data_IF_617580300359
#
_entry.id   IF_617580300359
#
_cell.length_a   1.000
_cell.length_b   1.000
_cell.length_c   1.000
_cell.angle_alpha   90.00
_cell.angle_beta   90.00
_cell.angle_gamma   90.00
#
_symmetry.space_group_name_H-M   'P 1'
#
loop_
_entity.id
_entity.type
_entity.pdbx_description
1 polymer ?
#
# COMPACT_ATOMS: atom_id res chain seq x y z
N UNK A 1 1.90 30.88 -32.84
CA UNK A 1 2.54 30.31 -31.53
C UNK A 1 2.92 28.46 -31.48
N UNK A 2 4.15 28.94 -32.28
CA UNK A 2 4.44 27.68 -32.79
C UNK A 2 5.04 26.67 -31.73
N UNK A 3 4.30 25.93 -31.48
CA UNK A 3 4.64 24.87 -30.45
C UNK A 3 5.59 23.73 -31.01
N UNK A 4 7.04 23.98 -30.23
CA UNK A 4 8.38 23.18 -30.63
C UNK A 4 7.98 21.65 -29.94
N UNK A 5 7.59 20.64 -30.69
CA UNK A 5 7.96 19.42 -30.44
C UNK A 5 8.94 18.43 -29.36
N UNK A 6 10.29 19.92 -29.41
CA UNK A 6 11.05 19.00 -28.18
C UNK A 6 10.56 19.76 -27.11
N UNK A 7 9.79 20.33 -27.20
CA UNK A 7 9.18 20.94 -25.13
C UNK A 7 8.09 19.65 -25.03
N UNK A 8 8.79 18.46 -24.76
CA UNK A 8 7.98 17.64 -24.44
C UNK A 8 7.10 18.10 -23.52
N UNK A 9 5.60 17.46 -23.60
CA UNK A 9 4.57 17.75 -22.50
C UNK A 9 5.45 16.67 -21.01
N UNK A 10 6.33 17.66 -19.83
CA UNK A 10 6.65 16.65 -19.35
C UNK A 10 5.79 16.66 -18.14
N UNK A 11 5.28 14.76 -17.60
CA UNK A 11 4.32 14.51 -16.73
C UNK A 11 3.75 15.48 -15.11
N UNK A 12 4.90 15.96 -15.10
CA UNK A 12 4.76 16.99 -13.54
C UNK A 12 4.34 18.49 -14.45
N UNK A 13 4.23 18.89 -15.64
CA UNK A 13 3.33 20.15 -16.46
C UNK A 13 2.12 19.43 -16.38
N UNK A 14 1.90 18.25 -16.69
CA UNK A 14 0.55 18.01 -16.94
C UNK A 14 -0.15 17.54 -15.92
N UNK A 15 0.29 17.24 -14.55
CA UNK A 15 0.01 17.31 -13.30
C UNK A 15 -0.73 18.61 -13.16
N UNK A 16 0.27 19.69 -13.11
CA UNK A 16 -0.01 20.84 -12.48
C UNK A 16 -0.71 21.50 -13.51
N UNK A 17 -1.44 21.23 -14.45
CA UNK A 17 -2.41 21.84 -15.37
C UNK A 17 -3.55 21.04 -14.49
N UNK A 18 -2.99 19.78 -15.05
CA UNK A 18 -4.74 19.28 -14.34
C UNK A 18 -5.22 19.61 -12.91
N UNK A 19 -4.26 19.81 -11.91
CA UNK A 19 -4.23 20.24 -10.96
C UNK A 19 -4.77 21.51 -10.89
N UNK A 20 -4.52 22.97 -11.39
CA UNK A 20 -4.84 23.92 -11.59
C UNK A 20 -6.68 24.24 -12.55
N UNK A 21 -6.29 23.47 -13.87
CA UNK A 21 -8.16 22.83 -14.10
C UNK A 21 -8.78 22.47 -13.32
N UNK A 22 -8.72 21.68 -12.73
CA UNK A 22 -9.96 21.12 -11.03
C UNK A 22 -9.74 22.30 -10.73
N UNK A 23 -8.88 23.17 -9.62
CA UNK A 23 -8.71 23.84 -8.85
C UNK A 23 -9.98 25.09 -9.46
N UNK A 24 -10.09 25.15 -10.54
CA UNK A 24 -10.48 26.46 -11.26
C UNK A 24 -12.27 26.22 -11.34
N UNK A 25 -12.58 24.57 -11.60
CA UNK A 25 -13.62 23.72 -11.91
C UNK A 25 -14.10 23.79 -10.63
N UNK A 26 -13.38 23.35 -9.10
CA UNK A 26 -13.86 23.16 -8.21
C UNK A 26 -14.76 24.45 -7.78
N UNK A 27 -15.88 24.23 -7.13
CA UNK A 27 -16.57 25.62 -6.55
C UNK A 27 -15.81 25.38 -5.09
N UNK A 28 -15.06 26.03 -5.12
CA UNK A 28 -14.43 26.69 -3.89
C UNK A 28 -14.99 27.42 -2.72
N UNK A 29 -16.14 26.48 -2.63
CA UNK A 29 -17.37 27.52 -1.44
C UNK A 29 -16.60 27.24 0.16
N UNK A 30 -16.97 28.04 0.66
CA UNK A 30 -16.36 27.81 2.20
C UNK A 30 -17.15 26.65 2.81
N UNK A 31 -18.09 26.37 2.26
CA UNK A 31 -19.23 25.19 2.49
C UNK A 31 -18.90 23.83 1.87
N UNK A 32 -18.05 24.25 0.44
CA UNK A 32 -17.87 22.60 -0.09
C UNK A 32 -16.32 22.00 0.66
N UNK A 33 -15.89 23.23 1.27
CA UNK A 33 -14.76 22.49 2.31
C UNK A 33 -14.68 22.37 3.20
N UNK A 34 -15.68 22.40 4.21
CA UNK A 34 -16.64 22.10 5.53
C UNK A 34 -17.17 20.99 5.06
N UNK A 35 -17.55 20.68 3.85
CA UNK A 35 -18.73 19.28 3.68
C UNK A 35 -17.37 17.83 4.04
N UNK A 36 -16.20 18.72 2.42
CA UNK A 36 -15.13 17.79 2.77
C UNK A 36 -14.21 17.35 4.00
N UNK A 37 -14.40 18.33 4.64
CA UNK A 37 -13.49 18.15 6.00
C UNK A 37 -14.50 16.98 7.04
N UNK A 38 -15.80 17.51 7.07
CA UNK A 38 -16.88 16.67 7.66
C UNK A 38 -17.09 15.56 7.12
N UNK A 39 -16.90 15.40 5.81
CA UNK A 39 -17.08 13.69 5.15
C UNK A 39 -15.96 13.03 5.56
N UNK A 40 -14.58 13.70 5.55
CA UNK A 40 -13.47 13.12 5.86
C UNK A 40 -13.26 12.45 7.44
N UNK A 41 -14.00 13.65 8.07
CA UNK A 41 -14.21 13.51 9.36
C UNK A 41 -14.86 12.31 9.61
N UNK A 42 -15.79 12.01 9.16
CA UNK A 42 -16.82 11.11 9.89
C UNK A 42 -16.68 9.69 8.91
N UNK A 43 -16.09 9.91 7.35
CA UNK A 43 -15.40 8.35 7.32
C UNK A 43 -14.35 7.98 8.59
N UNK A 44 -13.46 8.60 8.79
CA UNK A 44 -12.01 8.40 9.68
C UNK A 44 -13.23 8.27 11.20
N UNK A 45 -14.16 8.69 11.38
CA UNK A 45 -15.25 7.88 12.62
C UNK A 45 -15.47 7.14 12.57
N UNK A 46 -16.46 6.74 11.34
CA UNK A 46 -16.99 5.28 10.84
C UNK A 46 -15.89 3.87 10.97
N UNK A 47 -14.28 4.62 10.50
CA UNK A 47 -13.80 3.44 10.32
C UNK A 47 -12.99 3.23 11.98
N UNK A 48 -12.71 3.93 12.45
CA UNK A 48 -12.62 4.09 13.93
C UNK A 48 -13.48 2.88 14.58
N UNK A 49 -14.68 3.25 14.57
CA UNK A 49 -15.75 3.00 15.62
C UNK A 49 -16.47 1.35 14.70
N UNK A 50 -16.14 1.52 13.53
CA UNK A 50 -15.72 -0.04 13.29
C UNK A 50 -15.15 -1.23 13.62
N UNK A 51 -13.45 -0.48 13.63
CA UNK A 51 -12.27 -1.03 14.16
C UNK A 51 -12.11 -1.26 15.30
N UNK A 52 -12.79 -0.31 16.07
CA UNK A 52 -13.04 -0.43 17.81
C UNK A 52 -14.14 -1.29 18.30
N UNK A 53 -15.26 -1.60 17.66
CA UNK A 53 -16.17 -2.20 17.72
C UNK A 53 -15.88 -3.59 17.65
N UNK A 54 -14.88 -4.13 16.36
CA UNK A 54 -14.72 -5.32 16.12
C UNK A 54 -13.70 -5.90 16.88
N UNK A 55 -12.63 -5.07 17.51
CA UNK A 55 -11.54 -5.10 18.34
C UNK A 55 -12.18 -5.84 19.77
N UNK A 56 -13.34 -4.41 19.83
CA UNK A 56 -14.10 -4.86 21.96
C UNK A 56 -14.70 -6.10 21.61
N UNK A 57 -15.29 -6.73 20.47
CA UNK A 57 -16.18 -8.01 20.64
C UNK A 57 -15.05 -9.18 20.47
N UNK A 58 -13.48 -9.28 19.75
CA UNK A 58 -12.66 -9.76 19.65
C UNK A 58 -12.11 -9.90 21.60
N UNK A 59 -12.26 -8.99 21.90
CA UNK A 59 -11.90 -8.57 23.73
C UNK A 59 -12.76 -9.76 24.24
N UNK A 60 -13.84 -9.22 24.32
CA UNK A 60 -14.86 -9.73 24.92
C UNK A 60 -15.08 -11.21 24.52
N UNK A 61 -14.96 -11.51 23.26
CA UNK A 61 -15.19 -13.30 23.22
C UNK A 61 -13.77 -13.92 23.69
N UNK A 62 -12.51 -13.43 23.71
CA UNK A 62 -11.54 -13.95 24.35
C UNK A 62 -11.71 -14.01 25.67
N UNK A 63 -12.25 -13.06 26.41
CA UNK A 63 -12.38 -13.05 27.63
C UNK A 63 -13.54 -14.42 28.04
N UNK A 64 -14.69 -14.22 27.29
CA UNK A 64 -15.71 -15.71 27.52
C UNK A 64 -15.39 -16.66 27.67
N UNK A 65 -13.99 -17.04 26.87
CA UNK A 65 -13.59 -18.33 26.63
C UNK A 65 -13.36 -18.88 28.55
N UNK A 66 -13.93 -20.17 28.32
CA UNK A 66 -13.44 -20.50 29.73
C UNK A 66 -11.48 -20.73 30.05
N UNK A 67 -11.18 -20.43 31.36
CA UNK A 67 -9.92 -20.47 31.67
C UNK A 67 -9.30 -21.66 31.64
N UNK A 68 -8.65 -22.20 30.35
CA UNK A 68 -7.50 -22.95 29.97
C UNK A 68 -6.35 -22.75 31.00
N UNK A 69 -5.83 -23.71 31.67
CA UNK A 69 -5.05 -23.17 33.13
C UNK A 69 -3.61 -23.10 32.04
N UNK A 70 -3.40 -22.08 30.75
CA UNK A 70 -2.23 -21.70 30.18
C UNK A 70 -2.27 -20.62 29.88
N UNK A 71 -0.84 -20.13 30.51
CA UNK A 71 -0.52 -18.53 30.02
C UNK A 71 -1.43 -17.31 29.11
N UNK A 72 -1.57 -16.52 29.83
CA UNK A 72 -1.92 -15.36 29.95
C UNK A 72 -0.79 -14.62 29.30
N UNK A 73 -1.49 -14.20 27.41
CA UNK A 73 0.23 -13.79 26.71
C UNK A 73 0.00 -11.89 27.38
N UNK A 74 1.13 -12.39 27.92
CA UNK A 74 1.59 -10.44 27.81
C UNK A 74 1.26 -9.77 26.62
N UNK A 75 0.46 -8.31 27.57
CA UNK A 75 0.45 -7.06 26.62
C UNK A 75 0.57 -6.47 25.06
N UNK A 76 2.38 -6.78 25.65
CA UNK A 76 3.21 -6.82 24.76
C UNK A 76 3.17 -7.64 23.23
N UNK A 77 3.21 -8.54 24.09
CA UNK A 77 3.00 -9.74 22.65
C UNK A 77 2.23 -9.77 21.78
N UNK A 78 0.71 -9.22 22.59
CA UNK A 78 -0.75 -8.98 21.94
C UNK A 78 -0.42 -8.38 20.66
N UNK A 79 -0.12 -7.11 21.39
CA UNK A 79 0.07 -5.55 20.25
C UNK A 79 1.35 -5.86 19.44
N UNK A 80 2.06 -7.23 19.78
CA UNK A 80 3.29 -6.93 18.30
C UNK A 80 2.76 -8.13 17.64
N UNK A 81 1.92 -9.05 17.73
CA UNK A 81 1.26 -10.14 16.97
C UNK A 81 0.60 -9.33 16.15
N UNK A 82 -0.59 -8.53 17.07
CA UNK A 82 -1.49 -7.17 16.42
C UNK A 82 -0.82 -6.54 14.91
N UNK A 83 0.50 -6.00 15.43
CA UNK A 83 1.13 -5.21 14.40
C UNK A 83 1.76 -6.19 13.56
N UNK A 84 2.28 -6.84 13.49
CA UNK A 84 2.58 -7.72 12.32
C UNK A 84 1.53 -8.67 11.25
N UNK A 85 0.10 -8.96 12.17
CA UNK A 85 -0.48 -9.35 11.64
C UNK A 85 -1.22 -8.05 10.64
N UNK A 86 -1.75 -7.06 10.69
CA UNK A 86 -2.07 -5.55 10.35
C UNK A 86 -0.95 -5.23 9.01
N UNK A 87 -0.02 -5.28 9.10
CA UNK A 87 1.38 -5.57 8.52
C UNK A 87 1.26 -6.20 7.49
N UNK A 88 1.32 -7.26 7.84
CA UNK A 88 1.32 -8.34 6.71
C UNK A 88 0.20 -8.17 5.33
N UNK A 89 -1.07 -7.86 6.56
CA UNK A 89 -2.30 -7.60 6.24
C UNK A 89 -2.12 -6.57 4.57
N UNK A 90 -1.73 -5.68 5.08
CA UNK A 90 -1.42 -3.99 4.68
C UNK A 90 -0.39 -4.61 2.93
N UNK A 91 0.45 -5.07 3.66
CA UNK A 91 1.57 -5.74 2.30
C UNK A 91 1.02 -6.81 1.31
N UNK A 92 0.32 -7.83 1.93
CA UNK A 92 -0.61 -8.47 1.26
C UNK A 92 -1.29 -7.90 0.25
N UNK A 93 -2.15 -6.84 0.43
CA UNK A 93 -3.15 -6.14 0.25
C UNK A 93 -2.58 -5.10 -1.18
N UNK A 94 -1.63 -4.68 -0.71
CA UNK A 94 -0.62 -3.96 -1.50
C UNK A 94 -0.10 -4.98 -2.34
N UNK A 95 0.47 -5.79 -2.28
CA UNK A 95 1.35 -6.76 -3.26
C UNK A 95 0.48 -7.18 -4.59
N UNK A 96 -1.26 -7.37 -3.80
CA UNK A 96 -2.20 -7.72 -4.88
C UNK A 96 -2.77 -6.78 -5.47
N UNK A 97 -3.34 -5.60 -5.01
CA UNK A 97 -3.53 -4.19 -5.81
C UNK A 97 -2.92 -3.55 -6.74
N UNK A 98 -1.44 -3.93 -6.24
CA UNK A 98 -0.14 -2.95 -6.89
C UNK A 98 -0.12 -1.62 -6.02
N UNK A 99 1.00 -1.38 -5.51
CA UNK A 99 1.05 0.54 -4.54
C UNK A 99 1.16 1.40 -5.46
N UNK A 100 1.27 1.04 -6.97
CA UNK A 100 1.22 2.42 -8.22
C UNK A 100 0.02 1.34 -8.64
N UNK A 101 -1.36 2.20 -8.78
CA UNK A 101 -2.41 2.11 -9.26
C UNK A 101 -3.14 2.92 -10.26
N UNK A 102 -3.65 3.32 -11.84
CA UNK A 102 -3.92 4.46 -12.46
C UNK A 102 -5.90 4.35 -12.23
N UNK A 103 -5.99 4.87 -11.57
CA UNK A 103 -7.76 5.08 -11.67
C UNK A 103 -8.52 4.92 -13.07
N UNK A 104 -9.36 4.18 -13.43
CA UNK A 104 -9.63 4.19 -14.86
C UNK A 104 -9.89 4.62 -15.16
N UNK A 105 -10.16 6.11 -14.75
CA UNK A 105 -10.38 7.96 -15.01
C UNK A 105 -9.00 8.33 -15.73
N UNK A 106 -8.26 8.42 -14.70
CA UNK A 106 -6.54 8.96 -15.00
C UNK A 106 -5.85 7.63 -15.91
N UNK A 107 -6.33 6.50 -16.20
CA UNK A 107 -5.79 5.49 -16.69
C UNK A 107 -5.99 5.83 -18.71
N UNK A 108 -7.31 6.44 -18.51
CA UNK A 108 -7.95 7.00 -19.57
C UNK A 108 -7.40 7.76 -20.65
N UNK A 109 -7.44 8.80 -19.67
CA UNK A 109 -6.72 10.33 -19.96
C UNK A 109 -5.06 10.81 -20.03
N UNK A 110 -4.18 9.67 -19.26
CA UNK A 110 -3.13 9.77 -18.68
C UNK A 110 -1.69 9.48 -19.42
N UNK A 111 -2.20 8.12 -19.86
CA UNK A 111 -1.44 6.84 -19.98
C UNK A 111 -1.37 6.84 -21.36
N UNK A 112 -2.63 7.29 -21.93
CA UNK A 112 -2.08 7.78 -23.35
C UNK A 112 -0.92 9.14 -24.26
N UNK A 113 -0.66 9.99 -22.78
CA UNK A 113 -0.01 11.28 -23.78
C UNK A 113 1.16 11.07 -23.52
N UNK A 114 2.10 11.21 -24.40
CA UNK A 114 3.51 11.41 -24.69
C UNK A 114 4.07 12.30 -23.98
N UNK A 115 3.87 11.87 -22.51
CA UNK A 115 4.51 12.81 -21.11
C UNK A 115 5.26 11.91 -20.27
N UNK A 116 6.21 12.57 -20.05
CA UNK A 116 7.07 11.48 -18.82
C UNK A 116 6.50 10.60 -17.88
N UNK A 117 6.39 9.76 -17.59
CA UNK A 117 5.67 8.46 -17.02
C UNK A 117 5.94 8.98 -15.24
N UNK A 118 7.47 8.47 -15.22
CA UNK A 118 7.90 9.55 -13.88
C UNK A 118 7.37 10.13 -13.68
N UNK A 119 7.15 11.91 -14.12
CA UNK A 119 6.61 12.55 -13.62
C UNK A 119 5.10 12.47 -13.05
N UNK A 120 4.47 12.12 -13.76
CA UNK A 120 2.79 11.31 -13.37
C UNK A 120 2.53 10.65 -12.07
N UNK A 121 3.56 9.51 -12.32
CA UNK A 121 3.19 8.07 -11.18
C UNK A 121 4.18 9.21 -9.88
N UNK A 122 4.91 9.93 -9.81
CA UNK A 122 5.22 10.48 -8.66
C UNK A 122 4.13 11.34 -7.52
N UNK A 123 3.27 11.45 -8.17
CA UNK A 123 2.21 12.25 -7.02
C UNK A 123 1.52 11.08 -6.50
N UNK A 124 1.23 9.33 -6.94
CA UNK A 124 0.21 8.14 -6.89
C UNK A 124 1.59 8.06 -4.98
N UNK A 125 3.08 7.63 -5.76
CA UNK A 125 3.85 6.99 -5.08
C UNK A 125 3.97 7.89 -3.74
N UNK A 126 3.97 8.92 -3.63
CA UNK A 126 3.61 9.98 -2.41
C UNK A 126 2.24 9.89 -1.53
N UNK A 127 1.24 9.78 -2.10
CA UNK A 127 0.13 9.37 -1.61
C UNK A 127 -0.09 8.17 -0.91
N UNK A 128 0.69 6.94 -1.95
CA UNK A 128 0.41 5.69 -1.28
C UNK A 128 1.36 6.14 -0.06
N UNK A 129 2.61 6.11 -0.29
CA UNK A 129 3.69 6.39 0.91
C UNK A 129 3.22 7.30 2.19
N UNK A 130 2.27 8.21 2.16
CA UNK A 130 1.70 8.63 3.02
C UNK A 130 0.51 7.97 3.87
N UNK A 131 -0.10 7.47 3.11
CA UNK A 131 -1.30 6.21 3.12
C UNK A 131 -0.43 4.85 4.23
N UNK A 132 0.69 4.77 3.80
CA UNK A 132 1.49 3.62 4.37
C UNK A 132 2.23 4.37 6.24
N UNK A 133 2.43 5.16 5.70
CA UNK A 133 2.98 6.30 7.06
C UNK A 133 1.80 6.42 8.26
N UNK A 134 1.36 6.60 7.85
CA UNK A 134 -0.60 7.15 8.76
C UNK A 134 -0.74 5.56 9.48
N UNK A 135 -0.84 4.73 8.14
CA UNK A 135 -1.19 3.47 8.61
C UNK A 135 -0.13 2.64 9.71
N UNK A 136 1.44 2.71 9.44
CA UNK A 136 2.23 2.56 10.47
C UNK A 136 2.22 3.08 11.44
N UNK A 137 1.73 4.29 11.58
CA UNK A 137 1.92 5.21 12.98
C UNK A 137 0.67 4.64 13.56
N UNK A 138 -0.37 4.25 13.36
CA UNK A 138 -1.93 4.18 13.44
C UNK A 138 -1.56 2.46 14.24
N UNK A 139 -0.88 2.01 14.00
CA UNK A 139 -0.27 0.62 14.76
C UNK A 139 0.53 0.18 14.94
N UNK A 140 1.84 1.57 15.34
CA UNK A 140 3.22 1.24 16.10
C UNK A 140 2.40 2.05 17.21
N UNK A 141 1.60 2.95 17.15
CA UNK A 141 1.61 3.98 18.81
C UNK A 141 0.79 2.90 19.33
N UNK A 142 -0.44 1.84 19.06
CA UNK A 142 -1.01 0.92 20.50
C UNK A 142 0.30 0.44 20.94
N UNK A 143 1.28 -0.26 20.26
CA UNK A 143 2.41 -1.34 20.62
C UNK A 143 3.12 -0.58 21.51
N UNK A 144 3.58 0.47 21.06
CA UNK A 144 4.46 0.95 22.26
C UNK A 144 4.10 1.93 23.35
N UNK A 145 2.47 2.09 23.68
CA UNK A 145 1.72 2.57 24.69
C UNK A 145 1.48 0.95 25.62
N UNK A 146 1.41 0.12 24.89
CA UNK A 146 1.03 -1.37 25.34
C UNK A 146 2.55 -1.99 26.41
N UNK A 147 3.61 -1.53 26.38
CA UNK A 147 5.03 -2.03 26.66
C UNK A 147 4.30 -1.57 28.60
N UNK A 148 5.22 -2.63 28.98
CA UNK A 148 5.22 -2.51 30.45
C UNK A 148 5.60 -1.61 31.58
N UNK A 149 7.00 -1.04 30.96
CA UNK A 149 7.94 -0.15 31.17
C UNK A 149 7.04 1.09 30.50
N UNK A 150 6.71 2.21 31.69
CA UNK A 150 6.29 3.74 31.22
C UNK A 150 7.21 3.83 29.78
N UNK A 151 6.83 4.11 28.67
CA UNK A 151 8.11 4.47 27.27
C UNK A 151 8.61 5.69 27.55
N UNK A 152 9.79 5.99 27.57
CA UNK A 152 10.39 7.72 27.18
C UNK A 152 9.57 8.36 26.02
N UNK A 153 9.46 9.62 26.45
CA UNK A 153 9.33 10.57 24.62
C UNK A 153 10.03 10.25 23.49
N UNK A 154 11.28 10.22 23.78
CA UNK A 154 12.04 9.79 22.53
C UNK A 154 11.89 8.35 22.18
N UNK A 155 12.21 7.37 23.13
CA UNK A 155 11.86 6.28 22.59
C UNK A 155 10.44 5.91 21.57
N UNK A 156 9.22 6.25 22.21
CA UNK A 156 8.04 6.20 21.26
C UNK A 156 8.50 7.19 19.95
N UNK A 157 9.08 8.26 19.55
CA UNK A 157 9.16 8.59 18.62
C UNK A 157 10.40 8.14 17.69
N UNK A 158 11.15 7.36 18.39
CA UNK A 158 11.99 6.70 17.74
C UNK A 158 11.74 5.29 17.00
N UNK A 159 10.79 4.83 18.16
CA UNK A 159 9.97 3.21 17.37
C UNK A 159 8.38 4.10 16.30
N UNK A 160 8.00 5.09 16.58
CA UNK A 160 7.14 5.80 15.44
C UNK A 160 7.82 5.89 14.10
N UNK A 161 9.09 6.62 14.25
CA UNK A 161 9.75 7.08 12.99
C UNK A 161 10.51 5.97 12.49
N UNK A 162 11.03 4.93 13.16
CA UNK A 162 11.27 3.91 12.55
C UNK A 162 9.96 3.09 11.97
N UNK A 163 9.03 2.57 12.46
CA UNK A 163 8.14 2.10 11.54
C UNK A 163 7.59 2.69 10.49
N UNK A 164 7.40 4.42 10.41
CA UNK A 164 6.91 5.05 9.48
C UNK A 164 7.48 4.57 8.15
N UNK A 165 9.05 4.36 8.64
CA UNK A 165 10.44 4.95 7.76
C UNK A 165 10.73 3.30 7.06
N UNK A 166 10.29 2.33 7.89
CA UNK A 166 10.37 0.70 7.47
C UNK A 166 8.68 0.81 6.32
N UNK A 167 7.67 1.32 6.62
CA UNK A 167 7.00 1.59 6.09
C UNK A 167 7.21 2.25 4.55
N UNK A 168 7.69 3.07 4.03
CA UNK A 168 7.99 3.80 3.00
C UNK A 168 9.09 3.07 2.35
N UNK A 169 10.06 2.06 3.14
CA UNK A 169 11.07 1.32 2.54
C UNK A 169 10.04 -0.03 2.01
N UNK A 170 8.87 -0.84 2.43
CA UNK A 170 8.22 -1.47 1.75
C UNK A 170 7.46 -1.21 0.49
N UNK A 171 6.69 0.31 0.92
CA UNK A 171 6.18 0.57 -0.34
C UNK A 171 7.19 0.46 -1.40
N UNK A 172 8.65 1.17 -1.59
CA UNK A 172 9.24 1.31 -2.30
C UNK A 172 9.78 0.06 -2.83
N UNK A 173 9.88 -1.01 -2.25
CA UNK A 173 10.26 -2.08 -2.76
C UNK A 173 9.28 -3.44 -3.29
N UNK A 174 7.80 -2.38 -3.02
CA UNK A 174 6.86 -3.09 -3.16
C UNK A 174 6.45 -2.88 -5.36
N UNK A 175 7.18 -1.56 -5.36
CA UNK A 175 7.04 -0.70 -6.34
C UNK A 175 7.65 -1.26 -7.45
N UNK A 176 9.18 -1.63 -6.67
CA UNK A 176 10.33 -2.23 -7.61
C UNK A 176 9.91 -3.51 -8.02
N UNK A 177 8.87 -4.50 -7.16
CA UNK A 177 8.82 -5.47 -7.61
C UNK A 177 7.68 -5.59 -8.91
N UNK A 178 7.17 -4.56 -8.34
CA UNK A 178 5.94 -4.18 -9.58
C UNK A 178 6.05 -4.21 -10.73
N UNK A 179 7.47 -3.16 -10.61
CA UNK A 179 8.02 -2.87 -12.52
C UNK A 179 8.61 -4.10 -13.05
N UNK A 180 9.25 -5.48 -12.24
CA UNK A 180 9.39 -6.31 -12.69
C UNK A 180 8.37 -7.73 -12.59
N UNK A 181 7.01 -7.47 -12.19
CA UNK A 181 6.19 -8.34 -12.30
C UNK A 181 5.89 -9.72 -11.43
N UNK A 182 6.67 -9.36 -10.11
CA UNK A 182 7.37 -10.30 -8.44
C UNK A 182 6.54 -10.44 -7.90
N UNK A 183 5.50 -9.69 -7.74
CA UNK A 183 4.25 -9.27 -6.75
C UNK A 183 3.58 -10.46 -6.38
N UNK A 184 3.84 -11.14 -7.49
CA UNK A 184 2.74 -12.71 -7.01
C UNK A 184 3.16 -13.51 -5.87
N UNK A 185 4.78 -13.35 -5.70
CA UNK A 185 5.35 -14.55 -4.48
C UNK A 185 5.09 -13.61 -2.84
N UNK A 186 4.80 -12.27 -2.67
CA UNK A 186 4.63 -11.14 -1.75
C UNK A 186 3.51 -11.85 -0.71
N UNK A 187 2.21 -11.60 -1.56
CA UNK A 187 1.05 -12.68 -0.57
C UNK A 187 1.19 -13.64 0.00
N UNK A 188 1.57 -14.95 -0.54
CA UNK A 188 1.92 -15.79 0.29
C UNK A 188 3.28 -15.96 1.15
N UNK A 189 4.44 -15.39 1.13
CA UNK A 189 5.53 -15.07 1.74
C UNK A 189 5.09 -14.01 2.94
N UNK A 190 4.17 -13.34 2.95
CA UNK A 190 4.47 -12.28 4.03
C UNK A 190 3.15 -12.83 4.91
N UNK A 191 2.44 -13.81 4.46
CA UNK A 191 1.22 -14.81 5.10
C UNK A 191 1.60 -15.89 5.86
N UNK A 192 2.60 -16.41 5.43
CA UNK A 192 3.41 -17.66 5.69
C UNK A 192 3.82 -17.11 6.95
N UNK A 193 4.92 -15.77 6.69
CA UNK A 193 5.87 -15.09 8.06
C UNK A 193 4.86 -15.15 9.12
N UNK A 194 3.48 -14.39 8.41
CA UNK A 194 2.58 -13.48 9.84
C UNK A 194 2.34 -14.90 10.18
N UNK A 195 1.77 -16.22 9.94
CA UNK A 195 1.47 -17.41 10.70
C UNK A 195 2.45 -18.44 11.59
N UNK A 196 3.74 -18.12 11.13
CA UNK A 196 5.02 -18.41 11.77
C UNK A 196 4.54 -17.56 12.98
N UNK A 197 5.36 -16.34 12.65
CA UNK A 197 5.10 -15.36 13.73
C UNK A 197 4.17 -15.36 15.02
N UNK A 198 2.95 -16.03 14.48
CA UNK A 198 1.20 -15.92 15.91
C UNK A 198 1.35 -17.23 15.40
N UNK A 199 1.78 -18.59 15.30
CA UNK A 199 1.87 -19.72 15.32
C UNK A 199 2.72 -20.36 16.03
N UNK A 200 4.12 -20.30 16.27
CA UNK A 200 5.62 -20.78 16.52
C UNK A 200 5.21 -20.71 18.15
N UNK A 201 4.93 -19.15 18.48
CA UNK A 201 4.97 -18.61 20.28
C UNK A 201 3.71 -19.57 20.59
N UNK A 202 2.61 -19.37 20.22
CA UNK A 202 1.48 -20.46 20.49
C UNK A 202 1.50 -21.64 20.79
N UNK A 203 2.40 -22.68 20.29
CA UNK A 203 2.51 -23.67 19.77
C UNK A 203 3.50 -24.09 21.00
N UNK A 204 5.04 -23.44 20.72
CA UNK A 204 5.77 -23.21 22.03
C UNK A 204 5.39 -22.93 23.78
N UNK A 205 4.19 -22.00 23.80
CA UNK A 205 4.03 -21.96 24.87
C UNK A 205 2.74 -23.04 25.28
N UNK A 206 2.70 -23.47 24.25
CA UNK A 206 1.20 -24.38 25.07
C UNK A 206 1.74 -26.28 24.73
N UNK A 207 3.42 -26.36 24.48
CA UNK A 207 4.05 -27.79 24.38
C UNK A 207 4.51 -27.66 25.58
N UNK A 208 5.46 -26.08 26.58
CA UNK A 208 6.41 -26.58 27.16
C UNK A 208 5.70 -25.59 28.62
N UNK A 209 5.86 -26.45 29.57
CA UNK A 209 5.16 -25.84 30.73
C UNK A 209 6.38 -24.92 31.25
N UNK A 210 6.13 -23.67 31.31
CA UNK A 210 7.10 -23.06 31.72
C UNK A 210 8.30 -21.87 30.54
N UNK A 211 7.81 -21.58 29.40
CA UNK A 211 7.91 -20.87 27.86
C UNK A 211 7.93 -19.48 28.58
N UNK A 212 9.31 -19.44 29.44
CA UNK A 212 9.26 -17.70 29.80
C UNK A 212 9.95 -16.85 28.86
N UNK A 213 10.03 -17.50 27.74
CA UNK A 213 10.37 -16.44 26.61
C UNK A 213 9.94 -15.23 26.08
N UNK A 214 10.17 -14.25 26.44
CA UNK A 214 9.82 -13.09 26.34
C UNK A 214 10.52 -12.31 25.21
N UNK A 215 10.02 -12.27 23.99
CA UNK A 215 11.32 -11.60 23.15
C UNK A 215 11.95 -10.52 23.44
N UNK A 216 12.68 -10.15 24.41
CA UNK A 216 13.52 -9.54 24.82
C UNK A 216 14.00 -8.01 23.58
N UNK A 217 13.60 -7.02 23.49
CA UNK A 217 14.00 -6.24 22.27
C UNK A 217 15.37 -6.36 22.18
N UNK A 218 15.81 -6.51 21.33
CA UNK A 218 17.62 -6.74 20.76
C UNK A 218 17.66 -5.10 21.43
N UNK A 219 18.95 -5.33 22.38
CA UNK A 219 19.57 -3.34 22.20
C UNK A 219 20.50 -3.21 21.57
N UNK A 220 19.13 -2.64 20.73
CA UNK A 220 19.78 -2.20 19.10
C UNK A 220 20.24 -0.73 18.92
N UNK A 221 21.21 -0.38 18.77
CA UNK A 221 21.47 1.48 19.03
C UNK A 221 20.63 2.09 18.56
N UNK A 222 19.58 3.22 19.14
CA UNK A 222 19.31 4.14 18.28
C UNK A 222 19.79 4.49 17.01
N UNK A 223 20.66 4.66 16.70
CA UNK A 223 21.21 5.14 15.05
C UNK A 223 20.75 4.03 14.31
N UNK A 224 21.03 2.72 14.82
CA UNK A 224 20.39 1.37 13.72
C UNK A 224 19.20 1.68 13.52
N UNK A 225 18.17 2.10 14.68
CA UNK A 225 16.22 1.79 14.44
C UNK A 225 16.11 2.78 13.06
N UNK A 226 16.83 3.99 13.43
CA UNK A 226 16.31 4.95 12.67
C UNK A 226 17.01 4.79 11.11
N UNK A 227 18.72 4.96 11.32
CA UNK A 227 19.39 4.67 10.09
C UNK A 227 19.70 4.11 9.16
N UNK A 228 19.38 2.45 9.65
CA UNK A 228 18.87 1.27 8.50
C UNK A 228 17.61 1.88 7.79
N UNK A 229 16.53 1.75 8.53
CA UNK A 229 15.34 2.28 7.80
C UNK A 229 15.01 3.58 6.92
N UNK A 230 15.89 4.23 7.50
CA UNK A 230 16.28 5.65 6.69
C UNK A 230 16.58 5.61 5.75
N UNK A 231 18.13 4.39 5.42
CA UNK A 231 18.77 4.33 4.03
C UNK A 231 17.62 3.45 3.35
N UNK A 232 17.12 2.52 3.91
CA UNK A 232 16.28 1.72 3.21
C UNK A 232 14.72 2.50 2.36
N UNK A 233 14.04 3.28 3.38
CA UNK A 233 13.59 4.08 2.78
C UNK A 233 13.67 4.89 1.55
N UNK A 234 15.06 5.64 1.57
CA UNK A 234 15.41 6.53 0.65
C UNK A 234 15.95 5.69 -0.66
N UNK A 235 16.65 4.56 -0.34
CA UNK A 235 16.95 4.08 -1.40
C UNK A 235 15.76 2.78 -2.47
N UNK A 236 14.46 2.69 -1.67
CA UNK A 236 13.51 2.13 -1.63
C UNK A 236 13.00 3.00 -3.18
N UNK A 237 12.44 4.22 -2.29
CA UNK A 237 11.81 5.56 -2.88
C UNK A 237 12.52 5.88 -3.98
N UNK A 238 13.62 6.11 -3.92
CA UNK A 238 14.75 6.23 -5.39
C UNK A 238 14.60 5.23 -6.50
N UNK A 239 14.65 3.85 -5.77
CA UNK A 239 14.62 2.37 -6.75
C UNK A 239 13.17 2.70 -7.45
N UNK A 240 12.34 2.78 -6.64
CA UNK A 240 10.65 3.10 -7.18
C UNK A 240 10.46 4.42 -8.17
N UNK A 241 11.56 5.24 -7.97
CA UNK A 241 11.18 6.55 -8.83
C UNK A 241 11.72 6.24 -10.33
N UNK A 242 13.15 5.44 -9.70
CA UNK A 242 13.62 5.06 -11.29
C UNK A 242 13.11 4.61 -12.15
N UNK A 243 12.09 3.23 -11.54
CA UNK A 243 11.23 1.79 -12.20
C UNK A 243 9.82 2.64 -12.73
N UNK A 244 9.60 3.86 -12.47
CA UNK A 244 8.30 4.27 -12.39
C UNK A 244 7.80 4.30 -14.16
N UNK A 245 8.94 4.65 -15.31
CA UNK A 245 8.70 4.48 -16.69
C UNK A 245 8.61 2.94 -16.58
N UNK A 246 9.44 2.37 -16.39
CA UNK A 246 9.06 0.66 -16.81
C UNK A 246 7.71 0.38 -16.56
N UNK A 247 6.92 0.70 -15.83
CA UNK A 247 5.82 0.49 -15.09
C UNK A 247 4.34 0.17 -16.64
N UNK A 248 3.88 -0.98 -16.60
CA UNK A 248 3.17 -1.32 -18.16
C UNK A 248 2.24 -0.67 -17.70
N UNK A 249 1.70 0.23 -18.53
CA UNK A 249 0.19 0.90 -18.97
C UNK A 249 -0.91 -0.32 -18.68
N UNK A 250 -0.90 -1.25 -19.20
CA UNK A 250 -2.09 -2.18 -19.15
C UNK A 250 -2.53 -2.47 -17.80
N UNK A 251 -0.95 -3.28 -17.08
CA UNK A 251 -0.84 -3.65 -15.59
C UNK A 251 -1.65 -2.52 -14.60
N UNK A 252 -1.52 -1.01 -14.94
CA UNK A 252 -1.85 -0.14 -14.20
C UNK A 252 -2.94 0.24 -14.06
N UNK A 253 -3.60 -0.05 -15.16
CA UNK A 253 -5.29 0.29 -15.83
C UNK A 253 -5.98 -0.92 -15.01
N UNK A 254 -5.48 -2.28 -15.27
CA UNK A 254 -5.92 -3.55 -14.77
C UNK A 254 -6.11 -3.31 -13.03
N UNK A 255 -4.97 -2.76 -12.45
CA UNK A 255 -4.64 -2.73 -11.03
C UNK A 255 -5.92 -1.43 -10.70
N UNK A 256 -5.61 -0.45 -11.23
CA UNK A 256 -6.66 0.93 -10.94
C UNK A 256 -8.37 0.16 -10.49
N UNK A 257 -8.71 -0.77 -11.65
CA UNK A 257 -9.79 -1.26 -11.97
C UNK A 257 -10.00 -2.09 -10.84
N UNK A 258 -9.25 -2.81 -10.36
CA UNK A 258 -9.29 -3.55 -9.14
C UNK A 258 -9.46 -2.93 -7.71
N UNK A 259 -8.71 -1.94 -7.50
CA UNK A 259 -8.73 -1.11 -6.53
C UNK A 259 -10.22 -0.06 -6.84
N UNK A 260 -10.62 -0.13 -7.61
CA UNK A 260 -11.93 0.66 -7.89
C UNK A 260 -13.06 0.11 -7.29
N UNK A 261 -13.05 -1.26 -8.01
CA UNK A 261 -13.97 -2.37 -7.69
C UNK A 261 -13.59 -2.66 -6.13
N UNK A 262 -12.91 -3.11 -5.59
CA UNK A 262 -13.01 -3.50 -4.12
C UNK A 262 -12.84 -2.37 -3.30
N UNK A 263 -12.90 -1.10 -3.64
CA UNK A 263 -13.25 0.01 -2.85
C UNK A 263 -14.60 0.18 -2.83
N UNK A 264 -15.19 0.13 -4.08
CA UNK A 264 -16.66 -0.24 -3.73
C UNK A 264 -17.51 -1.01 -3.04
N UNK A 265 -17.18 -2.08 -3.21
CA UNK A 265 -17.18 -3.25 -2.78
C UNK A 265 -17.06 -3.41 -1.59
N UNK A 266 -16.02 -2.78 -0.14
CA UNK A 266 -15.68 -2.48 0.94
C UNK A 266 -17.04 -1.26 1.50
N UNK A 267 -17.40 -0.54 1.01
CA UNK A 267 -18.19 0.66 0.89
C UNK A 267 -19.64 -0.22 0.62
N UNK A 268 -20.07 -1.20 0.10
CA UNK A 268 -21.12 -1.98 0.24
C UNK A 268 -21.40 -3.14 1.20
N UNK A 269 -20.15 -3.13 1.49
CA UNK A 269 -20.27 -4.41 2.46
C UNK A 269 -20.28 -5.98 1.89
N UNK A 270 -20.39 -5.47 0.33
CA UNK A 270 -20.10 -7.06 -0.59
C UNK A 270 -18.75 -7.84 -0.81
N UNK A 271 -18.63 -8.18 0.57
CA UNK A 271 -17.86 -9.64 0.82
C UNK A 271 -17.24 -10.20 -0.36
N UNK A 272 -18.21 -10.29 -1.07
CA UNK A 272 -18.34 -11.59 -2.07
C UNK A 272 -17.53 -10.82 -3.34
N UNK A 273 -17.98 -9.85 -3.90
CA UNK A 273 -17.27 -9.41 -4.73
C UNK A 273 -15.40 -8.50 -4.13
N UNK A 274 -15.55 -8.13 -2.64
CA UNK A 274 -14.47 -7.91 -2.15
C UNK A 274 -13.46 -8.95 -2.50
N UNK A 275 -13.70 -10.59 -2.16
CA UNK A 275 -13.17 -11.65 -2.04
C UNK A 275 -12.78 -11.30 -3.79
N UNK A 276 -13.50 -11.36 -4.67
CA UNK A 276 -13.27 -11.84 -5.54
C UNK A 276 -12.08 -10.98 -6.39
N UNK A 277 -12.54 -9.73 -6.06
CA UNK A 277 -11.46 -8.33 -6.77
C UNK A 277 -10.05 -8.58 -6.08
N UNK A 278 -9.93 -9.16 -4.47
CA UNK A 278 -8.78 -9.23 -4.23
C UNK A 278 -8.11 -10.86 -4.56
N UNK A 279 -9.05 -11.63 -4.55
CA UNK A 279 -8.68 -13.15 -4.70
C UNK A 279 -8.00 -13.62 -6.48
N UNK A 280 -8.78 -12.50 -7.34
CA UNK A 280 -8.15 -12.54 -8.77
C UNK A 280 -6.79 -12.72 -9.16
N UNK A 281 -6.36 -12.88 -9.17
CA UNK A 281 -4.49 -12.48 -9.88
C UNK A 281 -4.76 -12.29 -10.89
N UNK A 282 -4.42 -10.74 -10.81
CA UNK A 282 -3.99 -9.90 -12.18
C UNK A 282 -2.63 -10.71 -13.30
N UNK A 283 -3.50 -11.60 -13.75
CA UNK A 283 -2.87 -12.56 -14.97
C UNK A 283 -1.68 -11.37 -15.51
N UNK A 284 -0.63 -11.36 -15.82
CA UNK A 284 0.50 -10.94 -16.11
C UNK A 284 -0.02 -10.35 -17.76
N UNK A 285 -0.19 -9.38 -18.56
CA UNK A 285 -0.66 -9.26 -19.99
C UNK A 285 0.14 -10.33 -20.74
N UNK A 286 -0.51 -10.64 -21.70
CA UNK A 286 -0.10 -11.77 -22.67
C UNK A 286 1.21 -11.24 -23.07
N UNK A 287 2.49 -12.04 -23.39
CA UNK A 287 3.14 -10.95 -23.52
C UNK A 287 3.17 -9.82 -24.33
N UNK A 288 3.83 -8.72 -24.00
CA UNK A 288 3.82 -7.30 -24.50
C UNK A 288 5.16 -8.05 -26.08
N UNK A 289 3.90 -7.61 -26.95
CA UNK A 289 4.64 -7.67 -28.34
C UNK A 289 5.45 -6.65 -28.55
N UNK A 290 6.52 -6.40 -28.67
CA UNK A 290 7.45 -5.64 -28.78
C UNK A 290 7.60 -4.96 -30.50
N UNK A 291 7.08 -4.06 -30.61
CA UNK A 291 6.98 -4.13 -32.49
C UNK A 291 8.62 -3.46 -32.37
N UNK A 292 9.74 -4.25 -32.41
CA UNK A 292 10.91 -3.51 -32.66
C UNK A 292 11.69 -2.89 -34.25
N UNK A 293 10.64 -3.26 -35.21
CA UNK A 293 10.39 -2.99 -36.38
C UNK A 293 9.94 -1.69 -36.80
N UNK A 294 9.27 -1.30 -35.50
CA UNK A 294 8.27 0.06 -35.53
C UNK A 294 9.86 1.24 -35.33
N UNK A 295 9.91 1.89 -36.96
CA UNK A 295 10.95 2.89 -36.76
C UNK A 295 10.38 4.35 -37.27
N UNK A 296 8.95 3.87 -38.16
CA UNK A 296 8.84 5.44 -38.73
C UNK A 296 7.13 5.37 -38.38
N UNK A 297 6.76 6.67 -38.08
CA UNK A 297 5.65 7.12 -37.32
C UNK A 297 4.36 6.43 -38.20
N UNK A 298 4.05 5.97 -39.68
CA UNK A 298 3.59 5.19 -40.57
C UNK A 298 3.31 3.68 -39.53
N UNK A 299 4.34 3.17 -39.56
CA UNK A 299 4.49 1.63 -38.95
C UNK A 299 4.13 1.77 -37.67
N UNK A 300 3.86 2.54 -36.94
CA UNK A 300 3.37 2.81 -35.52
C UNK A 300 1.65 2.48 -35.50
N UNK A 301 1.02 3.11 -36.96
CA UNK A 301 -0.33 2.78 -37.10
C UNK A 301 -0.86 1.64 -37.51
N UNK A 302 0.12 1.51 -38.72
CA UNK A 302 0.32 -0.19 -38.82
C UNK A 302 -0.05 -0.99 -37.95
N UNK A 303 1.28 -0.74 -37.13
CA UNK A 303 1.10 -1.75 -36.17
C UNK A 303 0.28 -1.90 -34.76
N UNK A 304 -0.24 -0.48 -34.82
CA UNK A 304 -1.58 -0.38 -34.02
C UNK A 304 -2.84 -0.78 -34.46
N UNK A 305 -3.08 -0.67 -35.89
CA UNK A 305 -4.16 -1.44 -36.35
C UNK A 305 -4.57 -3.31 -36.26
N UNK A 306 -3.04 -3.66 -36.70
CA UNK A 306 -2.41 -4.96 -36.41
C UNK A 306 -2.43 -5.65 -34.95
N UNK A 307 -2.97 -4.47 -33.67
CA UNK A 307 -2.45 -4.92 -32.32
C UNK A 307 -4.11 -4.81 -32.26
N UNK A 308 -4.97 -4.23 -33.01
CA UNK A 308 -6.57 -4.03 -32.73
C UNK A 308 -7.01 -5.58 -33.51
N UNK A 309 -6.91 -6.10 -34.67
CA UNK A 309 -7.01 -7.04 -35.59
C UNK A 309 -6.70 -8.34 -34.63
N UNK A 310 -5.31 -8.07 -34.20
CA UNK A 310 -5.35 -9.55 -33.52
C UNK A 310 -6.10 -10.09 -32.31
N UNK A 311 -6.15 -8.62 -31.68
CA UNK A 311 -7.69 -8.59 -30.03
C UNK A 311 -8.74 -9.23 -30.65
N UNK A 312 -9.43 -8.69 -32.09
CA UNK A 312 -10.59 -9.22 -32.26
C UNK A 312 -10.83 -9.91 -32.80
N UNK A 313 -11.19 -11.39 -32.01
CA UNK A 313 -11.50 -12.58 -32.36
C UNK A 313 -12.65 -12.53 -33.81
#
# INVERSE_FOLDING_TARGET
>A
MNADPTLELSGAGVRRFTRRATAERADTSWLTLGGDVLSALTTAAVVVAVFGGAFASLRERIAARPETGSAVLPGELTALVAAVLVTAAVVALLSRLGPVSATPATAAWWLPLPAGRRGLLRGELRKVGLVAVVAAVVVALPVVLAAPQAPSVPEVSVTVAGAALLALAVVGGLVVLQAGGRTGWVAPVTGALATVVVVVPAVGGTLVDGWDWVPSAPDVPLPLLIGVPAVLAVAGLLAADRVSDRLAAGALRERGTAVFVASASALSLDTRELGRALGTPVHPPRRQRSWSWVKEPWQAVVAGDLAVFSRSP
#
